data_IF_042870598531
#
_entry.id   IF_042870598531
#
_cell.length_a   1.000
_cell.length_b   1.000
_cell.length_c   1.000
_cell.angle_alpha   90.00
_cell.angle_beta   90.00
_cell.angle_gamma   90.00
#
_symmetry.space_group_name_H-M   'P 1'
#
loop_
_entity.id
_entity.type
_entity.pdbx_description
1 polymer ?
#
# COMPACT_ATOMS: atom_id res chain seq x y z
N UNK A 1 7.29 -25.36 27.76
CA UNK A 1 6.37 -25.52 27.32
C UNK A 1 4.69 -24.92 27.83
N UNK A 2 4.37 -24.62 28.67
CA UNK A 2 3.42 -23.67 29.45
C UNK A 2 3.38 -22.16 28.86
N UNK A 3 5.10 -21.80 28.76
CA UNK A 3 4.78 -20.42 28.82
C UNK A 3 4.35 -19.85 27.28
N UNK A 4 4.71 -21.27 26.01
CA UNK A 4 4.31 -20.21 25.09
C UNK A 4 3.15 -20.25 24.80
N UNK A 5 2.25 -21.55 25.36
CA UNK A 5 0.28 -21.16 25.21
C UNK A 5 0.36 -19.98 26.44
N UNK A 6 0.65 -19.80 27.16
CA UNK A 6 0.47 -18.87 28.02
C UNK A 6 0.53 -17.04 27.14
N UNK A 7 1.59 -17.63 26.77
CA UNK A 7 1.92 -15.98 25.63
C UNK A 7 0.78 -16.15 24.83
N UNK A 8 0.42 -17.27 24.06
CA UNK A 8 -0.79 -16.90 23.30
C UNK A 8 -2.01 -16.67 23.37
N UNK A 9 -2.19 -17.01 24.78
CA UNK A 9 -3.32 -17.08 24.87
C UNK A 9 -3.76 -15.73 25.95
N UNK A 10 -2.46 -14.66 26.12
CA UNK A 10 -2.76 -13.62 26.96
C UNK A 10 -2.27 -12.27 25.76
N UNK A 11 -2.62 -13.36 24.14
CA UNK A 11 -2.78 -12.37 23.34
C UNK A 11 -3.98 -12.38 22.58
N UNK A 12 -4.51 -13.29 23.04
CA UNK A 12 -6.23 -13.60 22.87
C UNK A 12 -5.97 -14.81 21.65
N UNK A 13 -5.01 -15.20 21.36
CA UNK A 13 -4.69 -16.16 19.95
C UNK A 13 -5.11 -17.56 20.38
N UNK A 14 -6.02 -18.62 20.52
CA UNK A 14 -6.58 -19.71 20.99
C UNK A 14 -5.68 -20.71 19.66
N UNK A 15 -5.45 -19.92 18.89
CA UNK A 15 -5.46 -21.36 17.37
C UNK A 15 -3.99 -22.05 17.77
N UNK A 16 -4.43 -23.30 17.05
CA UNK A 16 -2.86 -23.88 17.61
C UNK A 16 -2.18 -23.77 16.34
N UNK A 17 -2.67 -23.50 14.84
CA UNK A 17 -1.82 -23.23 14.17
C UNK A 17 -1.02 -21.65 13.85
N UNK A 18 -1.75 -20.53 15.11
CA UNK A 18 -0.79 -19.79 15.89
C UNK A 18 -0.04 -19.85 16.47
N UNK A 19 -0.01 -20.71 17.61
CA UNK A 19 0.73 -21.43 18.47
C UNK A 19 2.25 -22.14 18.37
N UNK A 20 2.01 -22.79 16.54
CA UNK A 20 2.88 -23.58 15.97
C UNK A 20 3.97 -22.28 15.23
N UNK A 21 3.26 -21.38 14.70
CA UNK A 21 3.79 -20.69 13.83
C UNK A 21 4.78 -19.60 15.19
N UNK A 22 4.27 -19.52 16.25
CA UNK A 22 5.25 -18.35 17.23
C UNK A 22 5.96 -19.76 17.69
N UNK A 23 6.02 -21.03 17.74
CA UNK A 23 6.89 -21.93 18.50
C UNK A 23 8.50 -21.87 17.48
N UNK A 24 7.91 -21.83 16.34
CA UNK A 24 8.61 -21.83 15.24
C UNK A 24 9.70 -20.78 15.46
N UNK A 25 9.23 -19.79 15.21
CA UNK A 25 9.50 -18.05 15.48
C UNK A 25 10.65 -18.45 16.38
N UNK A 26 10.25 -18.92 17.78
CA UNK A 26 11.06 -18.69 18.90
C UNK A 26 12.37 -19.55 18.75
N UNK A 27 11.81 -20.68 18.07
CA UNK A 27 13.10 -21.29 17.65
C UNK A 27 13.92 -21.00 17.21
N UNK A 28 13.40 -20.68 15.91
CA UNK A 28 14.63 -19.77 14.80
C UNK A 28 15.18 -18.67 15.29
N UNK A 29 14.53 -17.57 16.44
CA UNK A 29 15.16 -17.14 17.05
C UNK A 29 16.01 -17.31 18.36
N UNK A 30 16.11 -18.26 18.49
CA UNK A 30 16.81 -19.20 20.04
C UNK A 30 16.79 -18.49 20.82
N UNK A 31 15.38 -18.42 21.02
CA UNK A 31 14.34 -18.45 22.37
C UNK A 31 13.98 -19.13 23.46
N UNK A 32 14.92 -19.07 24.43
CA UNK A 32 14.89 -20.04 25.03
C UNK A 32 13.95 -20.14 26.73
N UNK A 33 13.83 -18.78 26.74
CA UNK A 33 13.51 -18.02 28.15
C UNK A 33 12.10 -17.08 28.10
N UNK A 34 11.15 -17.34 28.98
CA UNK A 34 9.70 -16.70 28.70
C UNK A 34 10.16 -14.81 29.23
N UNK A 35 10.75 -14.66 29.60
CA UNK A 35 11.81 -13.25 29.55
C UNK A 35 12.16 -12.79 27.93
N UNK A 36 13.01 -13.62 27.38
CA UNK A 36 13.46 -13.34 26.16
C UNK A 36 11.98 -13.33 25.39
N UNK A 37 11.09 -13.81 25.25
CA UNK A 37 10.13 -13.99 24.62
C UNK A 37 9.07 -12.44 24.51
N UNK A 38 8.99 -12.07 26.05
CA UNK A 38 8.39 -10.89 26.20
C UNK A 38 9.33 -9.79 25.19
N UNK A 39 10.93 -9.79 25.83
CA UNK A 39 11.46 -8.51 25.57
C UNK A 39 11.69 -8.41 23.82
N UNK A 40 11.34 -10.12 22.96
CA UNK A 40 11.40 -10.39 21.55
C UNK A 40 10.07 -9.42 21.09
N UNK A 41 8.84 -10.08 21.74
CA UNK A 41 7.75 -9.40 21.95
C UNK A 41 7.30 -7.93 21.98
N UNK A 42 7.90 -7.60 22.69
CA UNK A 42 8.39 -6.06 22.95
C UNK A 42 8.53 -5.06 22.45
N UNK A 43 9.96 -5.56 21.44
CA UNK A 43 10.82 -5.16 20.32
C UNK A 43 10.10 -4.90 19.03
N UNK A 44 9.28 -6.41 19.06
CA UNK A 44 8.95 -6.33 17.25
C UNK A 44 7.38 -5.29 17.74
N UNK A 45 6.75 -5.23 18.48
CA UNK A 45 6.26 -4.32 18.21
C UNK A 45 6.12 -2.48 18.22
N UNK A 46 7.86 -2.36 19.20
CA UNK A 46 7.64 -0.81 19.06
C UNK A 46 8.34 -0.44 17.66
N UNK A 47 9.25 -1.57 16.86
CA UNK A 47 9.28 -1.38 15.22
C UNK A 47 8.00 -1.85 14.34
N UNK A 48 6.99 -2.10 14.82
CA UNK A 48 5.59 -2.39 13.88
C UNK A 48 5.19 -0.89 14.16
N UNK A 49 4.98 -0.18 15.12
CA UNK A 49 4.75 0.81 15.61
C UNK A 49 5.39 2.30 14.69
N UNK A 50 6.70 1.70 14.49
CA UNK A 50 7.55 3.09 14.35
C UNK A 50 7.64 3.20 12.54
N UNK A 51 7.32 1.58 12.37
CA UNK A 51 7.06 1.70 10.52
C UNK A 51 5.45 2.27 10.36
N UNK A 52 4.84 1.97 10.85
CA UNK A 52 3.09 2.57 10.81
C UNK A 52 3.65 4.04 10.65
N UNK A 53 4.25 4.56 12.09
CA UNK A 53 4.22 6.18 12.27
C UNK A 53 4.77 6.59 11.55
N UNK A 54 5.97 5.96 10.38
CA UNK A 54 6.70 6.56 9.50
C UNK A 54 5.65 6.66 8.08
N UNK A 55 4.43 5.75 7.81
CA UNK A 55 3.28 5.90 7.37
C UNK A 55 1.94 6.69 7.65
N UNK A 56 2.36 7.60 8.74
CA UNK A 56 1.06 8.72 9.35
C UNK A 56 0.13 7.78 9.78
N UNK A 57 0.14 6.54 10.14
CA UNK A 57 -0.80 5.18 10.55
C UNK A 57 -0.29 5.42 12.12
N UNK A 58 -1.79 5.95 13.23
CA UNK A 58 -1.37 5.93 14.74
C UNK A 58 -2.40 5.02 14.84
N UNK A 59 -3.04 3.90 14.48
CA UNK A 59 -3.47 2.33 14.87
C UNK A 59 -2.85 1.34 14.64
N UNK A 60 -3.55 0.22 15.04
CA UNK A 60 -3.13 -0.96 15.30
C UNK A 60 -2.29 -1.67 13.69
N UNK A 61 -1.83 -2.02 13.22
CA UNK A 61 -1.49 -3.03 12.23
C UNK A 61 -2.65 -3.70 11.85
N UNK A 62 -3.08 -3.63 11.04
CA UNK A 62 -3.83 -4.80 10.25
C UNK A 62 -2.92 -6.14 9.83
N UNK A 63 -3.33 -7.09 10.08
CA UNK A 63 -2.48 -8.56 9.94
C UNK A 63 -1.76 -8.58 8.66
N UNK A 64 -2.33 -8.14 7.34
CA UNK A 64 -1.11 -7.84 6.27
C UNK A 64 -0.49 -7.23 6.40
N UNK A 65 -0.49 -6.53 7.00
CA UNK A 65 0.50 -5.15 7.45
C UNK A 65 1.48 -5.80 8.13
N UNK A 66 1.26 -6.56 8.88
CA UNK A 66 2.03 -7.34 10.11
C UNK A 66 2.73 -8.69 9.22
N UNK A 67 2.40 -8.68 8.22
CA UNK A 67 2.83 -10.08 7.38
C UNK A 67 4.08 -9.19 6.31
N UNK A 68 3.54 -8.32 5.69
CA UNK A 68 5.07 -7.32 5.00
C UNK A 68 6.16 -6.72 6.10
N UNK A 69 6.01 -6.29 7.65
CA UNK A 69 6.58 -5.79 8.28
C UNK A 69 7.51 -6.89 9.00
N UNK A 70 6.80 -8.48 9.33
CA UNK A 70 7.82 -9.22 9.49
C UNK A 70 8.88 -9.69 8.59
N UNK A 71 8.05 -9.71 6.84
CA UNK A 71 8.92 -9.87 6.17
C UNK A 71 10.29 -9.43 6.13
N UNK A 72 10.06 -7.99 6.18
CA UNK A 72 10.70 -6.83 5.50
C UNK A 72 12.30 -6.97 7.34
N UNK A 73 11.32 -7.60 8.41
CA UNK A 73 12.81 -7.31 9.32
C UNK A 73 13.43 -8.52 9.63
N UNK A 74 12.34 -9.84 9.63
CA UNK A 74 13.08 -11.41 9.93
C UNK A 74 13.67 -11.94 8.51
N UNK A 75 13.11 -11.85 7.25
CA UNK A 75 12.84 -13.02 6.11
C UNK A 75 14.18 -12.00 5.30
N UNK A 76 13.93 -10.60 4.92
CA UNK A 76 14.80 -10.09 3.98
C UNK A 76 15.89 -9.37 4.88
N UNK A 77 15.85 -9.14 6.47
CA UNK A 77 16.83 -8.62 7.17
C UNK A 77 17.10 -7.37 7.05
N UNK A 78 16.31 -6.31 6.26
CA UNK A 78 16.46 -5.25 6.61
C UNK A 78 16.45 -4.49 7.93
N UNK A 79 17.13 -3.67 7.74
CA UNK A 79 17.44 -2.87 9.47
C UNK A 79 16.16 -1.24 8.99
N UNK A 80 16.01 -1.25 10.51
CA UNK A 80 14.64 -0.32 10.77
C UNK A 80 14.82 0.87 9.95
N UNK A 81 15.75 1.31 9.98
CA UNK A 81 15.97 3.01 9.41
C UNK A 81 15.81 2.99 7.78
N UNK A 82 16.31 1.69 7.52
CA UNK A 82 15.82 1.61 5.53
C UNK A 82 14.77 1.48 5.36
N UNK A 83 13.70 0.51 6.29
CA UNK A 83 12.39 0.61 6.12
C UNK A 83 11.50 1.61 6.10
N UNK A 84 12.00 2.52 7.39
CA UNK A 84 11.54 3.99 7.48
C UNK A 84 11.15 4.80 6.22
N UNK A 85 12.83 5.07 5.71
CA UNK A 85 13.18 5.65 4.71
C UNK A 85 12.57 5.41 3.60
N UNK A 86 11.97 3.82 3.18
CA UNK A 86 11.40 3.16 2.29
C UNK A 86 9.94 3.58 2.23
N UNK A 87 9.05 4.16 3.64
CA UNK A 87 8.07 4.54 3.79
C UNK A 87 7.54 6.41 3.80
N UNK A 88 8.79 6.51 3.98
CA UNK A 88 9.11 8.08 3.65
C UNK A 88 8.83 8.35 2.07
N UNK A 89 9.82 7.32 0.98
CA UNK A 89 9.90 7.42 -0.24
C UNK A 89 8.43 7.41 -0.71
N UNK A 90 7.72 6.37 -0.04
CA UNK A 90 6.08 6.12 -0.33
C UNK A 90 5.04 6.97 -0.98
N UNK A 91 5.21 8.22 0.58
CA UNK A 91 4.45 9.14 1.19
C UNK A 91 4.75 10.14 -0.17
N UNK A 92 6.43 10.33 -0.37
CA UNK A 92 6.78 11.28 -0.89
C UNK A 92 5.94 11.47 -3.00
N UNK A 93 6.02 10.03 -2.89
CA UNK A 93 6.42 9.57 -4.15
C UNK A 93 4.66 9.55 -4.38
N UNK A 94 3.79 9.38 -3.70
CA UNK A 94 2.06 8.92 -3.60
C UNK A 94 1.36 9.35 -2.88
N UNK A 95 1.64 10.47 -2.16
CA UNK A 95 0.99 11.14 -1.06
C UNK A 95 -0.41 9.94 -0.27
N UNK A 96 0.71 8.85 -0.03
CA UNK A 96 -0.26 7.83 1.25
C UNK A 96 0.25 6.68 1.24
N UNK A 97 -0.44 5.86 2.61
CA UNK A 97 0.48 4.84 2.92
C UNK A 97 0.39 3.62 1.61
N UNK A 98 0.97 2.90 1.49
CA UNK A 98 1.25 1.60 0.78
C UNK A 98 2.24 0.78 0.78
N UNK A 99 1.97 -0.01 1.59
CA UNK A 99 3.15 -1.73 2.01
C UNK A 99 3.55 -1.86 0.44
N UNK A 100 2.18 -2.62 -0.22
CA UNK A 100 3.55 -2.93 -1.56
C UNK A 100 4.02 -2.16 -2.92
N UNK A 101 3.84 -0.82 -2.07
CA UNK A 101 4.76 0.61 -2.98
C UNK A 101 6.21 0.31 -2.05
N UNK A 102 6.04 0.51 -0.80
CA UNK A 102 7.30 0.24 -0.19
C UNK A 102 7.99 -1.22 -0.18
N UNK A 103 7.55 -2.15 -0.26
CA UNK A 103 7.56 -3.40 -0.80
C UNK A 103 8.76 -3.44 -1.72
N UNK A 104 8.22 -3.03 -3.15
CA UNK A 104 8.69 -2.98 -4.06
C UNK A 104 10.11 -1.75 -4.36
N UNK A 105 10.20 -0.82 -3.15
CA UNK A 105 11.61 -0.25 -3.08
C UNK A 105 12.28 -1.12 -2.19
N UNK A 106 12.24 -1.69 -1.53
CA UNK A 106 12.53 -2.29 -0.52
C UNK A 106 13.40 -4.01 -1.67
N UNK A 107 12.55 -4.54 -2.17
CA UNK A 107 12.69 -5.45 -3.51
C UNK A 107 14.20 -4.82 -3.97
N UNK A 108 13.68 -3.35 -4.90
CA UNK A 108 15.00 -3.09 -5.78
C UNK A 108 16.40 -2.78 -5.03
N UNK A 109 15.88 -2.21 -3.49
CA UNK A 109 17.47 -1.76 -2.82
C UNK A 109 18.03 -3.20 -2.69
N UNK A 110 17.39 -4.02 -2.25
CA UNK A 110 17.66 -5.80 -2.66
C UNK A 110 19.08 -6.20 -3.25
N UNK A 111 18.09 -6.48 -4.53
CA UNK A 111 18.58 -5.89 -6.20
C UNK A 111 19.79 -5.77 -6.33
N UNK A 112 20.05 -4.38 -5.42
CA UNK A 112 20.75 -3.49 -6.22
C UNK A 112 21.67 -3.06 -4.62
N UNK A 113 21.92 -4.44 -4.17
CA UNK A 113 22.78 -4.25 -2.52
C UNK A 113 22.90 -3.61 -1.92
N UNK A 114 21.88 -2.50 -1.21
CA UNK A 114 22.01 -1.24 -1.16
C UNK A 114 21.38 -1.57 0.60
N UNK A 115 22.26 -1.88 1.37
CA UNK A 115 22.29 -2.02 2.97
C UNK A 115 22.41 -0.97 3.80
N UNK A 116 22.63 0.06 3.35
CA UNK A 116 23.17 1.26 4.19
C UNK A 116 21.66 2.58 3.35
N UNK A 117 21.56 3.25 4.74
CA UNK A 117 20.82 4.07 4.83
C UNK A 117 21.43 5.75 3.99
N UNK A 118 22.71 5.32 3.86
CA UNK A 118 23.07 6.58 3.12
C UNK A 118 23.25 6.10 2.03
N UNK A 119 23.59 4.83 1.59
CA UNK A 119 23.48 4.14 0.45
C UNK A 119 22.01 4.26 -0.89
N UNK A 120 21.09 4.19 0.90
CA UNK A 120 19.44 4.56 0.25
C UNK A 120 19.33 6.08 -0.54
N UNK A 121 19.75 6.91 0.53
CA UNK A 121 19.66 8.33 0.16
C UNK A 121 20.66 8.80 -1.31
N UNK A 122 21.40 8.05 -1.28
CA UNK A 122 22.43 8.51 -2.63
C UNK A 122 21.23 7.77 -3.86
N UNK A 123 21.03 6.23 -3.42
CA UNK A 123 20.22 6.24 -4.56
C UNK A 123 18.99 6.36 -5.11
N UNK A 124 19.28 7.37 -6.20
CA UNK A 124 17.93 7.50 -7.19
C UNK A 124 17.14 6.80 -7.89
N UNK A 125 16.15 6.11 -6.98
CA UNK A 125 15.44 5.50 -8.38
C UNK A 125 15.38 6.68 -9.35
N UNK A 126 15.86 5.91 -10.71
CA UNK A 126 15.45 6.73 -11.94
C UNK A 126 13.67 6.24 -12.05
N UNK A 127 13.04 6.94 -11.98
CA UNK A 127 11.74 6.86 -12.07
C UNK A 127 11.80 6.68 -13.69
N UNK A 128 11.32 5.28 -13.90
CA UNK A 128 11.20 5.33 -15.37
C UNK A 128 10.17 6.57 -15.63
N UNK A 129 10.23 7.45 -16.78
CA UNK A 129 9.30 8.62 -16.23
C UNK A 129 8.73 8.07 -17.38
N UNK A 130 7.07 8.37 -16.68
CA UNK A 130 6.01 8.02 -17.19
C UNK A 130 6.32 7.47 -18.52
N UNK A 131 5.66 6.80 -19.52
CA UNK A 131 6.22 6.21 -20.46
C UNK A 131 5.52 7.38 -21.25
N UNK A 132 5.64 8.30 -21.64
CA UNK A 132 5.42 9.62 -23.01
C UNK A 132 5.30 8.06 -23.94
N UNK A 133 3.91 8.29 -24.45
CA UNK A 133 3.20 7.09 -25.37
C UNK A 133 3.94 7.96 -26.19
N UNK A 134 4.88 7.44 -26.67
CA UNK A 134 5.65 8.57 -27.53
C UNK A 134 4.05 7.94 -28.60
N UNK A 135 3.72 9.02 -29.47
CA UNK A 135 2.18 9.50 -30.09
C UNK A 135 3.10 8.59 -31.68
N UNK A 136 2.83 7.54 -31.35
CA UNK A 136 3.16 6.54 -32.46
C UNK A 136 1.16 6.85 -33.19
N UNK A 137 1.52 7.83 -34.52
CA UNK A 137 0.22 8.20 -35.62
C UNK A 137 0.40 7.00 -35.94
N UNK A 138 -0.65 5.89 -35.37
CA UNK A 138 -1.62 4.88 -35.15
C UNK A 138 -2.63 5.34 -35.30
N UNK A 139 -3.53 6.35 -36.06
CA UNK A 139 -4.89 5.87 -36.00
C UNK A 139 -5.64 4.83 -36.09
N UNK A 140 -5.81 5.14 -34.54
CA UNK A 140 -7.29 3.93 -33.95
C UNK A 140 -7.78 4.79 -33.87
N UNK A 141 -8.94 4.41 -35.05
CA UNK A 141 -10.43 5.08 -34.99
C UNK A 141 -11.06 4.94 -33.57
N UNK A 142 -10.71 5.60 -32.18
CA UNK A 142 -11.27 5.42 -31.45
C UNK A 142 -11.62 7.26 -30.88
N UNK A 143 -12.09 7.63 -31.84
CA UNK A 143 -13.19 9.08 -32.19
C UNK A 143 -14.29 8.36 -32.77
N UNK A 144 -15.54 8.04 -32.10
CA UNK A 144 -16.75 7.38 -32.16
C UNK A 144 -17.71 8.08 -31.56
N UNK A 145 -16.88 9.21 -31.13
CA UNK A 145 -17.91 10.42 -30.11
C UNK A 145 -17.86 11.83 -30.59
N UNK A 146 -18.23 11.48 -31.95
CA UNK A 146 -19.02 12.64 -33.01
C UNK A 146 -19.83 13.41 -31.96
N UNK A 147 -19.39 14.22 -31.08
CA UNK A 147 -19.85 15.55 -30.48
C UNK A 147 -20.90 15.84 -31.70
N UNK A 148 -22.11 15.99 -31.38
CA UNK A 148 -23.36 16.12 -32.12
C UNK A 148 -23.47 17.61 -31.87
N UNK A 149 -22.90 18.52 -32.61
CA UNK A 149 -23.46 19.89 -32.83
C UNK A 149 -24.65 20.23 -32.37
N UNK A 150 -25.37 20.83 -31.30
CA UNK A 150 -26.53 20.60 -31.35
C UNK A 150 -26.80 22.73 -31.69
N UNK A 151 -27.47 22.65 -32.58
CA UNK A 151 -28.18 23.82 -32.58
C UNK A 151 -29.02 24.46 -31.70
N UNK A 152 -28.64 24.59 -30.73
CA UNK A 152 -29.71 25.12 -29.45
C UNK A 152 -30.44 26.06 -30.17
N UNK A 153 -30.85 27.22 -31.15
CA UNK A 153 -31.32 27.92 -31.37
C UNK A 153 -32.47 27.29 -32.19
N UNK A 154 -31.91 26.18 -32.85
CA UNK A 154 -32.91 25.47 -33.82
C UNK A 154 -33.61 24.34 -32.79
N UNK A 155 -33.27 24.34 -32.04
CA UNK A 155 -34.29 23.50 -31.04
C UNK A 155 -35.41 23.94 -30.07
N UNK A 156 -34.65 25.25 -29.35
CA UNK A 156 -35.46 26.61 -29.16
C UNK A 156 -37.05 26.57 -29.49
N UNK A 157 -36.41 26.85 -30.57
CA UNK A 157 -37.95 27.35 -31.97
C UNK A 157 -38.36 26.10 -32.18
N UNK A 158 -38.42 24.92 -32.20
CA UNK A 158 -39.22 23.54 -32.24
C UNK A 158 -39.65 23.20 -30.75
N UNK A 159 -39.59 23.81 -29.93
CA UNK A 159 -39.85 23.28 -28.89
C UNK A 159 -41.30 24.70 -28.47
N UNK A 160 -40.52 25.70 -28.66
CA UNK A 160 -41.56 26.73 -28.88
C UNK A 160 -42.80 26.29 -29.61
N UNK A 161 -42.49 25.63 -30.77
CA UNK A 161 -43.46 25.58 -31.77
C UNK A 161 -44.26 24.43 -31.69
N UNK A 162 -44.15 23.45 -30.91
CA UNK A 162 -44.61 21.83 -30.34
C UNK A 162 -45.56 22.79 -28.81
N UNK A 163 -45.13 23.27 -27.95
CA UNK A 163 -46.05 24.28 -27.31
C UNK A 163 -47.20 24.88 -27.55
N UNK A 164 -47.00 25.64 -29.05
CA UNK A 164 -48.13 26.44 -29.52
C UNK A 164 -49.45 25.42 -30.10
N UNK A 165 -48.85 24.09 -30.54
CA UNK A 165 -49.42 22.98 -31.27
C UNK A 165 -50.03 22.68 -30.13
N UNK A 166 -49.36 22.22 -29.34
CA UNK A 166 -50.42 21.57 -28.43
C UNK A 166 -51.18 22.73 -27.57
N UNK A 167 -51.15 23.98 -27.25
CA UNK A 167 -52.32 24.73 -27.25
C UNK A 167 -53.56 24.96 -27.74
N UNK A 168 -53.28 24.72 -28.81
CA UNK A 168 -54.59 24.84 -30.04
C UNK A 168 -54.98 23.64 -30.27
N UNK A 169 -54.58 22.67 -29.68
CA UNK A 169 -55.54 21.49 -29.72
C UNK A 169 -56.61 21.17 -28.33
N UNK A 170 -56.24 21.76 -27.49
CA UNK A 170 -56.70 21.77 -26.24
C UNK A 170 -58.06 22.77 -26.02
N UNK A 171 -58.30 23.63 -26.70
CA UNK A 171 -59.38 24.65 -27.07
C UNK A 171 -60.37 24.21 -28.26
#
# INVERSE_FOLDING_TARGET
ETDLVEHCVSNGKKSFRYMQSVAINWYEANIKTPEEAKAYSKNFRKEYYSIMRAFGLNQNPAPVQEEYMKRWLETDGFDLALIIEACNRTINAINKPSFPYADTILKHWKDNHIVTLEDAKNFHIRQKAPKTFANNNNQSNMHNFTQRDYDFDALEQQLLQKQFADELMEN
#
